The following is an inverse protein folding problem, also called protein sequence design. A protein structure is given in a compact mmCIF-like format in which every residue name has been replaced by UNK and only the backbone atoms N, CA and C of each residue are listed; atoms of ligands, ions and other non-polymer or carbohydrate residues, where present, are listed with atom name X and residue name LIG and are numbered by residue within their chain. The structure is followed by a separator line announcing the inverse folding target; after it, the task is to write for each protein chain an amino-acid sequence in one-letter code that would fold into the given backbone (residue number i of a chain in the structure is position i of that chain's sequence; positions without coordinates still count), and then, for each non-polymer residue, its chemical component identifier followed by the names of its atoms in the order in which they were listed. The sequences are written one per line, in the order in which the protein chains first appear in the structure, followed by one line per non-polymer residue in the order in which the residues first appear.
data_IF_693926927616
#
_entry.id   IF_693926927616
#
_cell.length_a   1.000
_cell.length_b   1.000
_cell.length_c   1.000
_cell.angle_alpha   90.00
_cell.angle_beta   90.00
_cell.angle_gamma   90.00
#
_symmetry.space_group_name_H-M   'P 1'
#
loop_
_entity.id
_entity.type
_entity.pdbx_description
1 polymer ?
#
# COMPACT_ATOMS: atom_id res chain seq x y z
N UNK A 1 -7.93 -0.63 -22.05
CA UNK A 1 -7.69 -0.34 -20.60
C UNK A 1 -8.40 -1.15 -20.16
N UNK A 2 -8.73 -1.56 -18.63
CA UNK A 2 -10.09 -2.04 -17.81
C UNK A 2 -10.30 -0.70 -16.93
N UNK A 3 -11.88 -0.44 -16.89
CA UNK A 3 -12.28 0.85 -16.05
C UNK A 3 -12.26 0.15 -14.79
N UNK A 4 -11.92 0.84 -14.08
CA UNK A 4 -12.44 1.08 -12.80
C UNK A 4 -13.95 0.85 -12.29
N UNK A 5 -14.10 0.22 -11.32
CA UNK A 5 -15.49 -0.40 -10.76
C UNK A 5 -15.81 0.68 -10.02
N UNK A 6 -17.23 0.56 -9.71
CA UNK A 6 -17.51 2.39 -8.82
C UNK A 6 -17.23 2.33 -7.11
N UNK A 7 -16.63 1.09 -6.91
CA UNK A 7 -16.53 0.65 -5.78
C UNK A 7 -14.86 0.83 -5.34
N UNK A 8 -14.27 0.47 -6.34
CA UNK A 8 -12.75 0.77 -6.35
C UNK A 8 -12.69 2.60 -6.65
N UNK A 9 -13.58 3.21 -7.63
CA UNK A 9 -13.31 4.53 -7.64
C UNK A 9 -13.73 5.34 -6.44
N UNK A 10 -14.92 4.46 -5.51
CA UNK A 10 -15.10 5.85 -4.00
C UNK A 10 -13.67 5.05 -3.44
N UNK A 11 -13.23 4.32 -3.25
CA UNK A 11 -12.09 3.98 -2.48
C UNK A 11 -10.90 4.52 -2.90
N UNK A 12 -10.42 4.82 -3.93
CA UNK A 12 -9.19 6.18 -4.42
C UNK A 12 -9.80 7.42 -4.19
N UNK A 13 -11.12 7.47 -3.69
CA UNK A 13 -11.12 8.99 -3.69
C UNK A 13 -11.04 9.28 -2.35
N UNK A 14 -10.98 7.85 -1.49
CA UNK A 14 -10.69 8.32 -0.25
C UNK A 14 -9.43 8.49 0.27
N UNK A 15 -7.92 7.74 -0.52
CA UNK A 15 -7.07 7.71 -0.08
C UNK A 15 -6.24 9.24 -0.53
N UNK A 16 -5.50 9.32 0.80
CA UNK A 16 -4.99 11.08 0.60
C UNK A 16 -3.99 10.84 -0.41
N UNK A 17 -3.84 11.56 -1.23
CA UNK A 17 -2.50 11.91 -2.32
C UNK A 17 -1.90 12.65 -1.34
N UNK A 18 -0.44 11.94 -1.17
CA UNK A 18 0.48 12.93 -0.98
C UNK A 18 0.90 14.43 -1.32
N UNK A 19 0.41 15.24 -0.71
CA UNK A 19 0.28 16.79 -1.58
C UNK A 19 1.41 17.38 -1.77
N UNK A 20 2.41 17.04 -1.44
CA UNK A 20 3.62 18.31 -1.60
C UNK A 20 4.44 17.60 -2.85
N UNK A 21 4.37 16.10 -3.49
CA UNK A 21 5.26 16.55 -4.95
C UNK A 21 5.11 16.87 -5.87
N UNK A 22 6.08 17.92 -6.99
CA UNK A 22 5.75 18.05 -7.75
C UNK A 22 5.70 17.35 -9.02
N UNK A 23 4.47 17.58 -9.80
CA UNK A 23 4.65 16.33 -10.63
C UNK A 23 5.62 16.32 -12.08
N UNK A 24 6.27 15.04 -12.83
CA UNK A 24 6.71 15.02 -13.35
C UNK A 24 6.54 15.77 -14.68
N UNK A 25 6.75 16.69 -15.58
CA UNK A 25 6.75 17.68 -16.38
C UNK A 25 5.68 16.87 -17.48
N UNK A 26 5.97 15.54 -17.90
CA UNK A 26 5.36 14.29 -18.56
C UNK A 26 3.76 14.18 -17.41
N UNK A 27 3.67 14.53 -16.58
CA UNK A 27 2.37 14.60 -16.14
C UNK A 27 1.69 16.04 -16.19
N UNK A 28 1.97 16.68 -16.38
CA UNK A 28 0.99 18.62 -16.91
C UNK A 28 -0.12 17.86 -18.33
N UNK A 29 -0.08 17.04 -18.70
CA UNK A 29 -1.39 16.59 -19.46
C UNK A 29 -2.30 15.38 -19.24
N UNK A 30 -1.76 15.39 -18.32
CA UNK A 30 -2.66 13.77 -17.73
C UNK A 30 -4.14 14.18 -16.93
N UNK A 31 -5.41 13.77 -17.21
CA UNK A 31 -6.51 13.83 -16.34
C UNK A 31 -6.53 14.12 -15.33
N UNK A 32 -6.95 14.97 -14.24
CA UNK A 32 -7.11 14.96 -12.77
C UNK A 32 -7.07 14.07 -12.19
N UNK A 33 -8.02 12.77 -12.62
CA UNK A 33 -8.12 11.40 -11.62
C UNK A 33 -7.35 10.55 -11.95
N UNK A 34 -6.52 10.84 -13.22
CA UNK A 34 -5.45 9.67 -13.54
C UNK A 34 -4.19 10.26 -12.49
N UNK A 35 -3.96 11.84 -12.56
CA UNK A 35 -3.10 12.19 -11.34
C UNK A 35 -3.72 11.97 -9.96
N UNK A 36 -4.74 11.89 -9.60
CA UNK A 36 -4.99 11.47 -8.39
C UNK A 36 -4.68 9.76 -8.30
N UNK A 37 -4.99 8.98 -9.05
CA UNK A 37 -5.00 7.23 -9.26
C UNK A 37 -3.86 7.16 -8.80
N UNK A 38 -2.43 7.82 -9.79
CA UNK A 38 -1.09 7.63 -9.48
C UNK A 38 -0.14 8.40 -8.19
N UNK A 39 -1.00 9.22 -7.63
CA UNK A 39 -0.58 9.91 -6.52
C UNK A 39 -0.98 8.87 -5.31
N UNK A 40 -2.07 8.48 -5.13
CA UNK A 40 -2.98 7.09 -4.28
C UNK A 40 -2.04 6.26 -4.31
N UNK A 41 -1.40 5.68 -5.85
CA UNK A 41 -0.74 4.38 -5.94
C UNK A 41 0.61 4.58 -5.20
N UNK A 42 1.48 5.73 -5.26
CA UNK A 42 2.76 6.26 -4.62
C UNK A 42 2.38 6.07 -3.16
N UNK A 43 1.66 6.43 -2.96
CA UNK A 43 1.98 6.71 -1.32
C UNK A 43 1.09 5.57 -0.27
N UNK A 44 0.17 4.66 -1.07
CA UNK A 44 -0.52 3.44 -0.50
C UNK A 44 -0.68 2.29 -0.78
N UNK A 45 -0.22 1.85 -2.19
CA UNK A 45 0.50 0.68 -2.65
C UNK A 45 1.08 -0.10 -2.17
N UNK A 46 1.11 -1.84 -1.61
CA UNK A 46 1.89 -2.33 -1.87
C UNK A 46 2.41 -3.71 -2.80
N UNK A 47 3.79 -3.98 -2.72
CA UNK A 47 4.33 -4.37 -3.72
C UNK A 47 3.50 -5.96 -3.44
N UNK A 48 2.83 -6.75 -4.67
CA UNK A 48 1.65 -7.84 -4.51
C UNK A 48 2.29 -8.66 -5.92
N UNK A 49 2.41 -9.87 -5.36
CA UNK A 49 2.57 -11.02 -6.28
C UNK A 49 4.20 -11.16 -7.19
N UNK A 50 4.32 -12.01 -8.31
CA UNK A 50 5.36 -11.95 -8.58
C UNK A 50 6.07 -10.52 -9.45
N UNK A 51 7.11 -9.86 -9.11
CA UNK A 51 7.96 -8.80 -9.83
C UNK A 51 7.33 -7.36 -9.33
N UNK A 52 7.32 -6.38 -10.03
CA UNK A 52 7.19 -5.08 -9.45
C UNK A 52 5.58 -4.46 -9.56
N UNK A 53 4.66 -5.48 -9.22
CA UNK A 53 3.35 -4.79 -9.34
C UNK A 53 2.53 -4.34 -8.25
N UNK A 54 1.67 -3.42 -8.37
CA UNK A 54 1.09 -3.04 -6.80
C UNK A 54 -0.37 -3.29 -6.98
N UNK A 55 -0.61 -3.37 -5.46
CA UNK A 55 -1.72 -3.58 -5.56
C UNK A 55 -2.14 -2.06 -3.94
N UNK A 56 -3.55 -1.91 -4.29
CA UNK A 56 -3.94 -1.22 -2.96
C UNK A 56 -5.47 -2.33 -2.18
N UNK A 57 -5.02 -2.24 -1.00
CA UNK A 57 -5.51 -3.14 -0.06
C UNK A 57 -6.26 -2.30 0.93
N UNK A 58 -7.87 -2.28 0.65
CA UNK A 58 -8.52 -1.14 1.56
C UNK A 58 -8.33 -1.30 3.01
N UNK A 59 -8.60 -2.60 4.01
CA UNK A 59 -7.81 -2.65 5.00
C UNK A 59 -6.16 -2.43 5.56
N UNK A 60 -5.48 -2.49 4.78
CA UNK A 60 -3.80 -2.60 4.83
C UNK A 60 -3.12 -1.42 4.92
N UNK A 61 -3.67 -0.86 3.44
CA UNK A 61 -3.18 0.56 3.34
C UNK A 61 -3.82 1.67 4.63
N UNK A 62 -4.56 1.30 5.59
CA UNK A 62 -5.00 2.35 6.68
C UNK A 62 -4.06 1.99 7.93
N UNK A 63 -2.94 0.75 7.73
CA UNK A 63 -2.05 0.86 8.82
C UNK A 63 -0.41 1.58 8.51
N UNK A 64 -0.47 2.89 9.39
CA UNK A 64 0.25 3.85 9.32
C UNK A 64 1.64 3.09 9.43
N UNK A 65 2.96 4.10 8.94
CA UNK A 65 4.66 3.94 9.23
C UNK A 65 4.84 3.72 10.40
N UNK A 66 5.81 2.51 11.48
CA UNK A 66 6.46 3.29 12.31
C UNK A 66 7.50 2.05 12.11
N UNK A 67 9.28 3.07 12.53
CA UNK A 67 10.06 2.07 12.43
C UNK A 67 10.20 1.38 13.41
N UNK A 68 9.50 1.34 14.49
CA UNK A 68 9.31 -0.26 15.62
C UNK A 68 7.59 -0.63 15.48
N UNK A 69 7.46 -0.90 13.70
CA UNK A 69 6.20 -1.95 14.06
C UNK A 69 5.87 -3.11 14.30
N UNK A 70 4.61 -3.36 14.69
CA UNK A 70 4.12 -4.44 15.25
C UNK A 70 3.69 -5.23 14.67
N UNK A 71 2.93 -4.64 12.76
CA UNK A 71 2.58 -5.89 12.42
C UNK A 71 3.38 -6.08 11.04
N UNK A 72 3.52 -6.67 10.05
CA UNK A 72 4.21 -7.47 8.36
C UNK A 72 3.27 -7.35 7.98
N UNK A 73 3.48 -6.81 6.59
CA UNK A 73 2.76 -7.39 5.29
C UNK A 73 3.47 -8.47 4.91
N UNK A 74 2.83 -9.61 4.51
CA UNK A 74 3.17 -10.27 3.69
C UNK A 74 2.29 -10.68 2.17
N UNK A 75 2.96 -10.73 0.98
CA UNK A 75 2.57 -11.06 -0.27
C UNK A 75 2.33 -12.94 -0.03
N UNK A 76 1.51 -13.64 -0.21
CA UNK A 76 1.32 -14.81 -0.27
C UNK A 76 1.39 -15.34 -1.94
N UNK A 77 1.99 -15.79 -2.56
CA UNK A 77 1.64 -15.83 -4.04
C UNK A 77 1.14 -17.38 -4.23
N UNK A 78 -0.14 -17.54 -5.17
CA UNK A 78 -1.14 -18.20 -4.86
C UNK A 78 -2.51 -18.56 -3.93
N UNK A 79 -2.11 -17.91 -2.97
CA UNK A 79 -2.88 -17.35 -2.08
C UNK A 79 -4.15 -16.15 -2.24
N UNK A 80 -3.63 -15.39 -3.54
CA UNK A 80 -4.43 -14.44 -3.99
C UNK A 80 -4.58 -13.20 -2.76
N UNK A 81 -4.21 -13.39 -2.04
CA UNK A 81 -4.58 -12.03 -0.89
C UNK A 81 -3.42 -11.71 -0.05
N UNK A 82 -2.73 -10.38 0.07
CA UNK A 82 -2.16 -9.54 1.00
C UNK A 82 -2.52 -9.84 2.10
N UNK A 83 -1.39 -10.13 3.20
CA UNK A 83 -2.21 -10.61 4.82
C UNK A 83 -1.04 -9.48 5.51
N UNK A 84 -1.58 -9.03 6.69
CA UNK A 84 -0.96 -8.33 8.10
C UNK A 84 -0.77 -9.27 8.73
N UNK A 85 0.20 -10.03 9.16
CA UNK A 85 0.73 -10.51 10.73
C UNK A 85 1.25 -9.64 12.14
N UNK A 86 0.81 -10.38 12.61
CA UNK A 86 1.53 -9.56 13.93
C UNK A 86 2.99 -10.19 14.56
N UNK A 87 4.00 -9.07 14.25
CA UNK A 87 5.49 -9.60 14.80
C UNK A 87 5.77 -10.31 16.43
N UNK A 88 4.70 -9.16 16.94
CA UNK A 88 4.81 -9.49 18.75
C UNK A 88 3.03 -9.68 19.04
N UNK A 89 3.32 -9.60 20.30
CA UNK A 89 2.14 -9.36 21.13
C UNK A 89 1.75 -7.91 21.07
N UNK A 90 0.22 -8.03 20.70
CA UNK A 90 -0.30 -6.34 20.16
C UNK A 90 -1.58 -6.41 21.49
N UNK A 91 -1.26 -5.10 22.23
CA UNK A 91 -2.83 -5.08 23.29
C UNK A 91 -3.51 -4.38 22.63
N UNK A 92 -4.56 -4.79 23.40
CA UNK A 92 -6.25 -3.98 23.16
C UNK A 92 -6.21 -2.73 22.89
N UNK A 93 -6.21 -2.06 21.61
CA UNK A 93 -6.29 -0.49 21.85
C UNK A 93 -5.04 0.06 21.09
N UNK A 94 -3.80 -0.76 21.29
CA UNK A 94 -2.38 -0.55 20.55
C UNK A 94 -2.96 -0.13 18.98
N UNK A 95 -2.43 0.69 18.42
CA UNK A 95 -2.34 1.30 16.48
C UNK A 95 -1.94 -0.34 16.36
N UNK A 96 -1.89 -0.59 15.34
CA UNK A 96 -1.29 -1.40 14.31
C UNK A 96 -0.76 -0.52 12.95
N UNK A 97 0.99 -0.56 13.37
CA UNK A 97 1.62 0.08 12.45
C UNK A 97 2.56 -1.09 11.44
N UNK A 98 3.07 -0.82 10.48
CA UNK A 98 4.11 -1.55 9.45
C UNK A 98 5.40 -0.75 9.20
N UNK A 99 6.05 -1.22 8.79
CA UNK A 99 7.43 -0.35 7.99
C UNK A 99 6.89 -0.39 6.61
N UNK A 100 7.23 1.06 6.04
CA UNK A 100 7.21 0.87 4.50
C UNK A 100 8.32 1.10 4.25
N UNK A 101 9.66 1.37 4.46
CA UNK A 101 10.90 1.06 4.27
C UNK A 101 10.84 -0.39 4.42
N UNK A 102 10.98 -1.30 3.44
CA UNK A 102 11.20 -2.66 3.62
C UNK A 102 12.69 -2.70 4.15
N UNK A 103 12.58 -3.41 5.27
CA UNK A 103 14.23 -3.87 5.49
C UNK A 103 14.92 -4.83 5.03
N UNK A 104 15.85 -4.01 3.84
CA UNK A 104 16.79 -5.28 3.38
C UNK A 104 17.26 -5.99 5.08
N UNK A 105 16.46 -7.18 4.74
CA UNK A 105 16.65 -8.27 5.87
C UNK A 105 15.37 -8.48 6.81
N UNK A 106 14.91 -7.71 6.32
CA UNK A 106 12.87 -8.57 7.25
C UNK A 106 12.92 -10.34 7.24
N UNK A 107 12.81 -10.69 7.51
CA UNK A 107 13.31 -11.97 7.74
C UNK A 107 12.86 -12.95 6.78
N UNK A 108 13.05 -13.47 5.75
CA UNK A 108 13.08 -14.64 4.80
C UNK A 108 12.44 -15.33 5.86
N UNK A 109 11.39 -15.69 6.01
CA UNK A 109 10.71 -16.92 6.84
C UNK A 109 10.33 -17.69 6.22
N UNK A 110 11.29 -18.74 5.64
CA UNK A 110 11.79 -20.76 5.26
C UNK A 110 11.02 -20.95 4.47
N UNK A 111 12.36 -21.65 3.56
CA UNK A 111 13.33 -22.36 3.84
C UNK A 111 13.99 -21.67 2.87
#
# INVERSE_FOLDING_TARGET
YAELTEAQRAFVAKLAPHQELPLPPASAELPAEVLHFGKALKANAHIFGEGDRLALFPNITLAPHSCDHNAAYYDEPGAGLGRLYAIRDIAAGELLTISYIGTCGAVQLWP
#
